data_IF_549179822186
#
_entry.id   IF_549179822186
#
_cell.length_a   1.000
_cell.length_b   1.000
_cell.length_c   1.000
_cell.angle_alpha   90.00
_cell.angle_beta   90.00
_cell.angle_gamma   90.00
#
_symmetry.space_group_name_H-M   'P 1'
#
loop_
_entity.id
_entity.type
_entity.pdbx_description
1 polymer ?
#
# COMPACT_ATOMS: atom_id res chain seq x y z
N UNK A 1 16.35 25.90 -6.99
CA UNK A 1 15.80 24.88 -6.08
C UNK A 1 17.36 23.92 -6.29
N UNK A 2 17.62 23.93 -4.95
CA UNK A 2 18.99 22.77 -4.37
C UNK A 2 18.44 21.68 -4.25
N UNK A 3 19.30 20.31 -4.17
CA UNK A 3 18.85 18.88 -4.44
C UNK A 3 18.35 18.52 -2.67
N UNK A 4 18.97 19.64 -1.98
CA UNK A 4 18.38 19.39 -0.43
C UNK A 4 17.02 19.50 0.11
N UNK A 5 16.72 20.70 -1.14
CA UNK A 5 15.02 20.89 -0.76
C UNK A 5 14.32 19.91 -0.96
N UNK A 6 14.63 19.13 -2.05
CA UNK A 6 13.53 18.25 -3.04
C UNK A 6 13.78 17.09 -1.92
N UNK A 7 14.89 16.60 -1.53
CA UNK A 7 15.00 15.83 -0.19
C UNK A 7 13.94 15.39 0.61
N UNK A 8 13.84 16.65 1.49
CA UNK A 8 12.67 16.75 2.79
C UNK A 8 11.63 17.08 2.57
N UNK A 9 11.62 17.28 1.23
CA UNK A 9 9.75 16.68 1.07
C UNK A 9 9.56 15.65 0.69
N UNK A 10 10.55 14.20 0.15
CA UNK A 10 10.00 13.08 0.27
C UNK A 10 10.26 12.92 1.24
N UNK A 11 10.78 13.18 2.28
CA UNK A 11 10.54 12.39 3.81
C UNK A 11 9.57 12.52 4.17
N UNK A 12 9.42 13.63 4.38
CA UNK A 12 7.66 14.42 4.45
C UNK A 12 6.86 13.35 4.14
N UNK A 13 6.68 13.57 2.69
CA UNK A 13 5.63 12.64 2.38
C UNK A 13 5.67 11.35 2.87
N UNK A 14 6.72 10.73 2.61
CA UNK A 14 7.09 9.15 2.54
C UNK A 14 6.40 8.84 4.33
N UNK A 15 6.79 9.84 5.62
CA UNK A 15 5.80 9.70 6.61
C UNK A 15 4.75 9.65 6.45
N UNK A 16 3.81 10.90 6.05
CA UNK A 16 3.34 11.24 5.80
C UNK A 16 2.22 9.58 5.46
N UNK A 17 2.42 9.24 4.26
CA UNK A 17 2.28 8.17 3.71
C UNK A 17 2.40 6.60 4.57
N UNK A 18 3.12 6.35 5.43
CA UNK A 18 3.33 5.82 6.14
C UNK A 18 2.15 5.40 7.53
N UNK A 19 1.99 6.73 7.85
CA UNK A 19 0.97 7.28 8.72
C UNK A 19 -0.27 6.61 8.63
N UNK A 20 -0.31 7.20 7.58
CA UNK A 20 -2.12 6.66 6.41
C UNK A 20 -2.32 5.26 6.54
N UNK A 21 -1.46 4.38 6.26
CA UNK A 21 -1.18 3.01 5.96
C UNK A 21 -1.37 2.57 7.20
N UNK A 22 -0.67 2.69 8.10
CA UNK A 22 -0.92 2.28 9.65
C UNK A 22 -2.14 2.34 9.75
N UNK A 23 -2.90 3.20 9.58
CA UNK A 23 -4.14 3.59 10.59
C UNK A 23 -5.27 3.18 9.71
N UNK A 24 -5.01 2.28 8.68
CA UNK A 24 -6.30 1.20 8.19
C UNK A 24 -5.86 -0.21 7.99
N UNK A 25 -6.27 -1.01 8.43
CA UNK A 25 -5.62 -2.25 8.82
C UNK A 25 -6.58 -3.02 7.42
N UNK A 26 -6.78 -2.89 6.60
CA UNK A 26 -7.25 -3.16 4.60
C UNK A 26 -5.76 -2.59 4.54
N UNK A 27 -5.75 -1.55 4.50
CA UNK A 27 -4.01 -0.71 3.64
C UNK A 27 -3.43 -1.78 4.46
N UNK A 28 -2.75 -1.91 5.57
CA UNK A 28 -1.75 -2.92 5.84
C UNK A 28 -1.89 -4.68 5.42
N UNK A 29 -2.95 -5.36 5.34
CA UNK A 29 -3.41 -6.57 4.48
C UNK A 29 -3.24 -6.17 3.02
N UNK A 30 -3.31 -5.09 2.64
CA UNK A 30 -3.21 -5.08 1.31
C UNK A 30 -1.85 -5.12 0.88
N UNK A 31 -0.85 -4.43 1.64
CA UNK A 31 0.67 -3.95 1.30
C UNK A 31 1.45 -5.59 1.47
N UNK A 32 0.61 -6.53 3.14
CA UNK A 32 1.11 -7.85 2.65
C UNK A 32 0.88 -8.84 1.66
N UNK A 33 -0.05 -8.64 1.12
CA UNK A 33 -0.61 -9.21 0.09
C UNK A 33 0.45 -9.22 -0.93
N UNK A 34 0.48 -7.78 -1.51
CA UNK A 34 1.43 -7.89 -2.78
C UNK A 34 3.02 -8.14 -2.39
N UNK A 35 3.45 -7.80 -1.38
CA UNK A 35 4.59 -7.93 -1.11
C UNK A 35 5.18 -9.52 -1.13
N UNK A 36 3.82 -10.00 -0.67
CA UNK A 36 4.10 -12.27 -1.10
C UNK A 36 4.20 -11.75 -2.19
N UNK A 37 3.00 -11.15 -3.07
CA UNK A 37 3.75 -11.44 -5.01
C UNK A 37 3.93 -9.93 -5.47
N UNK A 38 4.72 -10.02 -5.08
CA UNK A 38 5.74 -8.48 -5.67
C UNK A 38 5.48 -8.08 -7.06
N UNK A 39 5.25 -9.41 -8.39
CA UNK A 39 4.76 -9.06 -9.97
C UNK A 39 3.69 -9.44 -9.79
N UNK A 40 2.57 -9.67 -9.24
CA UNK A 40 1.37 -10.39 -9.38
C UNK A 40 0.53 -9.01 -9.52
N UNK A 41 -0.38 -9.38 -10.42
CA UNK A 41 -1.43 -8.64 -10.97
C UNK A 41 -2.85 -9.39 -10.43
N UNK A 42 -3.57 -8.62 -9.64
CA UNK A 42 -4.84 -9.48 -9.22
C UNK A 42 -6.12 -8.19 -9.72
N UNK A 43 -7.35 -9.09 -9.95
CA UNK A 43 -9.06 -8.41 -9.93
C UNK A 43 -9.30 -7.55 -8.60
N UNK A 44 -9.78 -7.03 -8.79
CA UNK A 44 -10.60 -6.70 -7.28
C UNK A 44 -10.91 -7.84 -6.61
N UNK A 45 -11.53 -8.57 -6.78
CA UNK A 45 -12.42 -9.52 -6.11
C UNK A 45 -11.12 -10.62 -5.39
N UNK A 46 -10.36 -11.13 -6.44
CA UNK A 46 -9.58 -11.80 -5.75
C UNK A 46 -8.34 -11.44 -4.70
N UNK A 47 -8.00 -10.10 -4.27
CA UNK A 47 -7.44 -9.59 -3.49
C UNK A 47 -8.60 -9.44 -2.20
N UNK A 48 -10.08 -8.63 -2.20
CA UNK A 48 -10.97 -9.13 -1.35
C UNK A 48 -11.13 -10.27 -0.76
N UNK A 49 -11.10 -11.39 -1.35
CA UNK A 49 -11.28 -12.65 -0.97
C UNK A 49 -10.04 -13.31 -0.64
N UNK A 50 -8.65 -13.16 -0.96
CA UNK A 50 -7.59 -13.48 -0.68
C UNK A 50 -7.27 -13.36 1.17
N UNK A 51 -7.40 -11.75 1.38
CA UNK A 51 -7.23 -10.73 2.80
C UNK A 51 -8.25 -11.08 3.24
N UNK A 52 -8.39 -12.45 3.86
CA UNK A 52 -9.47 -13.06 4.81
C UNK A 52 -8.92 -12.45 6.44
N UNK A 53 -8.74 -11.28 6.00
CA UNK A 53 -8.85 -10.44 7.49
C UNK A 53 -10.19 -9.65 8.05
N UNK A 54 -10.48 -9.99 9.64
CA UNK A 54 -11.77 -9.55 9.05
C UNK A 54 -12.69 -7.88 9.25
N UNK A 55 -11.46 -7.31 8.34
CA UNK A 55 -11.69 -6.12 7.48
C UNK A 55 -13.32 -6.46 6.39
N UNK A 56 -14.01 -5.03 6.60
CA UNK A 56 -15.17 -5.20 5.87
C UNK A 56 -14.95 -5.32 4.49
N UNK A 57 -15.80 -6.09 3.55
CA UNK A 57 -15.35 -5.66 2.07
C UNK A 57 -15.21 -4.37 1.53
N UNK A 58 -16.25 -3.48 2.47
CA UNK A 58 -16.53 -1.72 1.55
C UNK A 58 -15.11 -1.17 2.38
N UNK A 59 -14.24 -1.53 3.56
CA UNK A 59 -13.28 -1.12 3.93
C UNK A 59 -12.20 -1.47 3.11
N UNK A 60 -12.02 -2.77 2.32
CA UNK A 60 -11.19 -3.10 1.41
C UNK A 60 -10.96 -2.52 -0.08
N UNK A 61 -12.30 -2.09 -0.02
CA UNK A 61 -12.92 -1.10 -1.58
C UNK A 61 -11.97 -0.17 -1.63
N UNK A 62 -12.43 0.35 -0.40
CA UNK A 62 -12.04 1.84 -0.04
C UNK A 62 -10.34 1.85 0.42
N UNK A 63 -10.19 0.89 0.65
CA UNK A 63 -8.30 1.15 1.12
C UNK A 63 -7.71 0.59 -0.75
N UNK A 64 -7.93 -0.29 -1.52
CA UNK A 64 -7.49 -0.55 -2.94
C UNK A 64 -7.40 1.18 -3.56
N UNK A 65 -9.15 1.76 -3.43
CA UNK A 65 -9.06 2.75 -4.53
C UNK A 65 -7.74 4.39 -3.88
N UNK A 66 -7.53 4.03 -2.77
CA UNK A 66 -6.84 4.81 -1.65
C UNK A 66 -5.00 4.42 -2.16
N UNK A 67 -4.89 3.26 -2.22
CA UNK A 67 -3.44 2.66 -2.76
C UNK A 67 -3.51 3.18 -4.20
N UNK A 68 -4.35 3.45 -5.30
CA UNK A 68 -4.25 3.97 -6.52
C UNK A 68 -4.31 5.22 -6.68
N UNK A 69 -4.81 5.66 -5.72
CA UNK A 69 -4.52 7.64 -5.47
C UNK A 69 -3.24 7.72 -5.26
N UNK A 70 -2.53 7.06 -3.96
CA UNK A 70 -1.51 7.36 -3.81
C UNK A 70 0.09 6.67 -4.99
N UNK A 71 -0.77 6.21 -5.82
CA UNK A 71 0.11 5.26 -6.84
C UNK A 71 0.96 4.37 -6.58
N UNK A 72 1.19 3.62 -5.28
CA UNK A 72 0.88 2.73 -4.81
C UNK A 72 1.12 1.04 -5.44
N UNK A 73 -0.80 1.81 -6.29
CA UNK A 73 -0.71 0.45 -6.98
C UNK A 73 -1.08 0.86 -8.34
N UNK A 74 -0.94 0.35 -9.58
CA UNK A 74 -1.38 0.61 -11.07
C UNK A 74 -2.31 -0.32 -11.68
N UNK A 75 -3.45 0.15 -12.23
CA UNK A 75 -4.32 -0.79 -12.46
C UNK A 75 -4.20 -0.72 -13.76
N UNK A 76 -4.62 -1.72 -14.44
CA UNK A 76 -4.35 -2.30 -15.67
C UNK A 76 -5.93 -2.91 -15.91
N UNK A 77 -5.93 -2.82 -17.50
CA UNK A 77 -7.61 -3.04 -18.05
C UNK A 77 -7.15 -4.32 -18.99
N UNK A 78 -7.33 -5.28 -18.73
CA UNK A 78 -7.74 -6.74 -19.50
C UNK A 78 -9.23 -7.29 -19.76
N UNK A 79 -9.80 -7.77 -20.94
CA UNK A 79 -10.41 -7.83 -21.27
C UNK A 79 -11.95 -7.52 -20.28
N UNK A 80 -11.79 -5.93 -20.03
CA UNK A 80 -13.13 -5.13 -19.53
C UNK A 80 -13.03 -5.05 -18.10
N UNK A 81 -12.18 -6.13 -17.62
CA UNK A 81 -11.74 -6.30 -16.27
C UNK A 81 -10.29 -5.28 -15.59
N UNK A 82 -10.39 -5.00 -14.40
CA UNK A 82 -9.62 -3.85 -13.84
C UNK A 82 -8.42 -5.06 -12.94
N UNK A 83 -6.81 -4.66 -13.13
CA UNK A 83 -6.16 -6.04 -12.61
C UNK A 83 -5.40 -4.70 -12.00
N UNK A 84 -5.19 -4.81 -10.25
CA UNK A 84 -4.20 -4.04 -9.76
C UNK A 84 -3.06 -4.66 -9.37
N UNK A 85 -1.48 -3.80 -9.46
CA UNK A 85 -0.24 -4.73 -9.04
C UNK A 85 0.44 -3.54 -8.52
N UNK A 86 1.74 -3.88 -7.98
CA UNK A 86 1.82 -3.12 -7.36
C UNK A 86 3.13 -2.25 -8.32
N UNK A 87 3.42 -0.43 -8.22
CA UNK A 87 4.06 0.09 -8.81
C UNK A 87 5.28 0.00 -9.25
N UNK A 88 5.71 0.19 -10.29
CA UNK A 88 6.96 -0.08 -11.13
C UNK A 88 7.95 1.17 -10.40
N UNK A 89 7.49 2.05 -10.05
CA UNK A 89 8.10 3.20 -9.34
C UNK A 89 9.13 2.61 -8.07
N UNK A 90 10.70 2.36 -8.10
CA UNK A 90 11.55 1.45 -7.40
C UNK A 90 11.34 2.36 -5.97
N UNK A 91 11.20 3.20 -5.52
CA UNK A 91 11.24 3.91 -4.65
C UNK A 91 9.74 3.44 -3.69
N UNK A 92 8.81 3.87 -4.28
CA UNK A 92 7.12 3.75 -3.42
C UNK A 92 7.75 2.04 -3.61
N UNK A 93 7.77 1.43 -4.34
CA UNK A 93 7.95 -0.07 -4.17
C UNK A 93 8.68 -1.01 -3.30
N UNK A 94 10.16 -0.47 -3.08
CA UNK A 94 10.70 -1.09 -1.83
C UNK A 94 10.16 -0.38 -0.80
N UNK A 95 9.65 0.75 -0.37
CA UNK A 95 8.47 1.46 0.54
C UNK A 95 7.85 0.33 1.30
N UNK A 96 6.84 -0.39 -0.06
CA UNK A 96 5.50 -1.26 0.27
C UNK A 96 6.37 -2.77 0.41
N UNK A 97 7.42 -2.65 0.45
CA UNK A 97 8.01 -4.04 0.38
C UNK A 97 8.56 -3.62 1.76
N UNK A 98 9.35 -3.13 2.23
CA UNK A 98 9.78 -2.96 3.41
C UNK A 98 8.74 -2.62 4.98
N UNK A 99 7.53 -1.88 4.21
CA UNK A 99 6.54 -2.18 5.32
C UNK A 99 5.55 -3.45 5.16
N UNK A 100 5.73 -4.19 4.44
CA UNK A 100 5.02 -5.48 4.30
C UNK A 100 5.62 -6.32 5.93
N UNK A 101 6.89 -6.02 5.97
CA UNK A 101 7.67 -6.91 7.29
C UNK A 101 7.12 -6.96 8.31
N UNK A 102 6.56 -5.76 8.73
CA UNK A 102 6.07 -5.18 9.84
C UNK A 102 4.79 -6.37 10.41
N UNK A 103 4.40 -6.54 11.82
CA UNK A 103 3.43 -6.94 12.14
C UNK A 103 2.47 -5.49 12.26
N UNK A 104 1.21 -6.20 12.47
CA UNK A 104 0.24 -5.03 13.11
C UNK A 104 0.18 -4.16 14.24
N UNK A 105 0.82 -4.75 15.08
CA UNK A 105 1.03 -4.59 16.64
C UNK A 105 2.71 -3.51 16.29
N UNK A 106 3.94 -4.40 15.48
CA UNK A 106 4.81 -3.24 15.30
C UNK A 106 4.28 -1.79 14.97
N UNK A 107 4.32 -1.50 13.84
CA UNK A 107 3.40 -0.64 13.47
C UNK A 107 2.45 0.11 14.24
N UNK A 108 1.47 -0.23 15.24
CA UNK A 108 1.02 0.34 16.87
C UNK A 108 2.49 0.94 17.22
N UNK A 109 3.15 -0.03 17.90
CA UNK A 109 4.67 0.96 18.37
C UNK A 109 5.53 1.86 17.79
N UNK A 110 5.59 1.10 16.28
CA UNK A 110 6.17 2.83 15.55
C UNK A 110 5.11 3.99 15.68
N UNK A 111 4.37 3.84 15.35
CA UNK A 111 3.17 5.54 15.94
C UNK A 111 3.33 5.63 16.96
N UNK A 112 3.47 5.37 18.20
CA UNK A 112 3.94 5.93 19.56
C UNK A 112 4.96 6.29 19.80
N UNK A 113 6.15 6.01 18.58
CA UNK A 113 7.39 6.52 19.61
C UNK A 113 7.86 7.42 17.94
N UNK A 114 6.93 8.19 16.96
CA UNK A 114 7.05 8.94 16.01
C UNK A 114 6.38 10.30 16.46
#
# INVERSE_FOLDING_TARGET
MTISEVKKDSSSYIEQLMKKFVRNRSCLGLLRFFASHPSGRFSKLAIVHAIDDECNRLEMSQAIEEMVAEKIFEVSKDNGNDFYMLTKEEVLRRLVLNMAVFEWRDWQLVLEHA
#
